data_IF_852112556717
#
_entry.id   IF_852112556717
#
_cell.length_a   1.000
_cell.length_b   1.000
_cell.length_c   1.000
_cell.angle_alpha   90.00
_cell.angle_beta   90.00
_cell.angle_gamma   90.00
#
_symmetry.space_group_name_H-M   'P 1'
#
loop_
_entity.id
_entity.type
_entity.pdbx_description
1 polymer ?
#
# COMPACT_ATOMS: atom_id res chain seq x y z
N UNK A 1 4.90 -5.68 -8.04
CA UNK A 1 3.88 -6.27 -9.13
C UNK A 1 4.71 -6.91 -10.04
N UNK A 2 4.46 -7.99 -11.07
CA UNK A 2 5.11 -8.93 -11.72
C UNK A 2 6.15 -8.21 -12.47
N UNK A 3 6.34 -6.71 -12.58
CA UNK A 3 6.89 -5.84 -13.49
C UNK A 3 7.91 -5.42 -12.31
N UNK A 4 7.85 -5.12 -11.39
CA UNK A 4 8.44 -4.46 -10.26
C UNK A 4 8.02 -4.23 -8.60
N UNK A 5 9.19 -4.31 -7.70
CA UNK A 5 9.11 -4.38 -6.59
C UNK A 5 10.10 -3.43 -5.94
N UNK A 6 9.68 -2.23 -5.14
CA UNK A 6 10.30 -1.36 -4.26
C UNK A 6 9.52 -1.28 -3.55
N UNK A 7 11.12 -0.05 -2.66
CA UNK A 7 10.86 0.17 -1.57
C UNK A 7 10.52 1.55 -1.44
N UNK A 8 9.98 2.39 -0.81
CA UNK A 8 9.56 3.70 -0.67
C UNK A 8 9.92 4.38 1.34
N UNK A 9 10.72 5.44 1.11
CA UNK A 9 11.22 6.43 1.98
C UNK A 9 10.19 6.70 2.61
N UNK A 10 9.52 7.28 3.88
CA UNK A 10 8.66 7.62 4.41
C UNK A 10 9.00 8.22 5.61
N UNK A 11 8.33 9.39 6.12
CA UNK A 11 8.54 9.75 7.52
C UNK A 11 8.12 8.68 8.50
N UNK A 12 7.93 8.94 9.72
CA UNK A 12 7.12 7.93 10.53
C UNK A 12 6.11 8.65 11.15
N UNK A 13 5.07 8.03 10.72
CA UNK A 13 3.75 8.78 11.15
C UNK A 13 3.15 9.23 9.99
N UNK A 14 4.01 8.91 8.91
CA UNK A 14 3.07 9.75 7.47
C UNK A 14 2.13 9.13 6.81
N UNK A 15 0.80 9.54 6.43
CA UNK A 15 -0.28 9.57 6.60
C UNK A 15 -0.36 8.82 5.19
N UNK A 16 -1.58 7.78 4.42
CA UNK A 16 -1.69 7.08 3.31
C UNK A 16 -1.58 8.08 2.09
N UNK A 17 -2.27 9.76 1.90
CA UNK A 17 -1.64 11.27 1.03
C UNK A 17 -0.04 11.17 1.01
N UNK A 18 0.43 11.14 2.06
CA UNK A 18 1.72 11.75 2.20
C UNK A 18 2.99 11.12 1.74
N UNK A 19 2.28 9.43 2.04
CA UNK A 19 3.41 8.64 1.01
C UNK A 19 3.03 8.10 -0.10
N UNK A 20 1.50 8.44 -0.40
CA UNK A 20 1.77 8.31 -1.91
C UNK A 20 2.40 9.62 -2.86
N UNK A 21 2.53 10.38 -2.02
CA UNK A 21 3.17 11.79 -2.42
C UNK A 21 4.78 11.67 -2.95
N UNK A 22 5.10 10.88 -2.26
CA UNK A 22 6.76 9.98 -2.91
C UNK A 22 6.57 9.55 -3.63
N UNK A 23 5.57 8.61 -4.59
CA UNK A 23 5.01 8.34 -5.64
C UNK A 23 4.90 9.52 -6.80
N UNK A 24 4.06 10.25 -6.24
CA UNK A 24 3.95 11.29 -7.38
C UNK A 24 3.06 12.54 -6.32
N UNK A 25 3.51 13.95 -7.05
CA UNK A 25 2.80 14.87 -6.19
C UNK A 25 1.11 14.89 -6.29
N UNK A 26 0.67 14.20 -7.63
CA UNK A 26 -1.03 14.30 -8.03
C UNK A 26 -1.23 13.14 -6.87
N UNK A 27 -0.77 11.83 -6.47
CA UNK A 27 -1.26 11.18 -5.61
C UNK A 27 -2.01 11.68 -4.30
N UNK A 28 -0.85 12.72 -3.38
CA UNK A 28 -1.17 13.35 -2.52
C UNK A 28 -2.21 14.31 -2.56
N UNK A 29 -2.45 14.69 -3.61
CA UNK A 29 -3.63 15.93 -3.88
C UNK A 29 -5.60 15.07 -4.25
N UNK A 30 -5.02 14.35 -5.19
CA UNK A 30 -5.42 13.56 -5.55
C UNK A 30 -6.54 12.18 -4.51
N UNK A 31 -5.87 12.03 -3.52
CA UNK A 31 -5.83 11.13 -2.43
C UNK A 31 -7.35 10.85 -2.54
N UNK A 32 -7.68 8.96 -2.63
CA UNK A 32 -9.31 8.78 -2.67
C UNK A 32 -9.26 8.05 -1.49
N UNK A 33 -8.26 6.81 -1.70
CA UNK A 33 -8.05 5.38 -0.93
C UNK A 33 -6.81 4.72 -0.78
N UNK A 34 -6.11 4.35 -0.11
CA UNK A 34 -4.89 3.08 -0.29
C UNK A 34 -5.70 1.78 -0.30
N UNK A 35 -5.22 0.71 -1.19
CA UNK A 35 -5.40 -0.15 -0.87
C UNK A 35 -3.77 -1.10 -0.16
N UNK A 36 -4.22 -1.53 1.28
CA UNK A 36 -3.19 -1.90 2.01
C UNK A 36 -2.96 -3.05 2.06
N UNK A 37 -1.73 -4.11 2.66
CA UNK A 37 -2.03 -5.13 2.99
C UNK A 37 -0.68 -4.85 3.97
N UNK A 38 -0.86 -5.86 4.91
CA UNK A 38 0.64 -5.77 6.43
C UNK A 38 1.28 -6.81 5.30
N UNK A 39 2.65 -6.18 6.27
CA UNK A 39 3.62 -7.31 5.08
C UNK A 39 3.62 -8.96 6.13
N UNK A 40 3.35 -8.92 7.13
CA UNK A 40 3.36 -10.08 7.45
C UNK A 40 2.01 -11.17 7.03
N UNK A 41 1.16 -10.42 6.60
CA UNK A 41 0.06 -10.95 6.04
C UNK A 41 0.58 -11.07 4.33
N UNK A 42 0.82 -10.17 3.64
CA UNK A 42 1.18 -10.97 2.43
C UNK A 42 2.18 -11.58 1.97
N UNK A 43 3.38 -12.04 3.08
CA UNK A 43 3.86 -13.11 3.35
C UNK A 43 3.32 -14.41 3.65
N UNK A 44 2.34 -14.33 4.50
CA UNK A 44 1.76 -15.50 5.05
C UNK A 44 0.47 -15.87 4.08
N UNK A 45 -0.02 -15.36 3.33
CA UNK A 45 -1.13 -15.46 2.29
C UNK A 45 -0.59 -15.56 0.99
N UNK A 46 0.76 -15.82 0.54
CA UNK A 46 1.42 -16.01 -0.43
C UNK A 46 0.95 -14.66 -1.93
N UNK A 47 1.35 -13.28 -1.03
CA UNK A 47 0.97 -12.69 -2.02
C UNK A 47 -0.71 -11.93 -1.93
N UNK A 48 -1.02 -10.91 -2.63
CA UNK A 48 -1.98 -9.90 -3.02
C UNK A 48 -2.98 -10.91 -2.95
N UNK A 49 -3.15 -12.05 -4.05
CA UNK A 49 -4.57 -12.57 -4.36
C UNK A 49 -4.87 -13.58 -3.15
N UNK A 50 -3.72 -14.09 -2.47
CA UNK A 50 -4.19 -14.72 -1.05
C UNK A 50 -4.75 -13.83 -0.13
N UNK A 51 -3.71 -12.95 0.25
CA UNK A 51 -4.53 -11.97 1.27
C UNK A 51 -5.78 -11.21 1.02
N UNK A 52 -5.93 -10.98 -0.50
CA UNK A 52 -7.03 -10.80 -0.68
C UNK A 52 -8.51 -11.53 -0.17
N UNK A 53 -8.30 -12.97 -1.27
CA UNK A 53 -8.97 -14.05 -0.35
C UNK A 53 -9.54 -14.34 1.07
N UNK A 54 -7.93 -13.91 1.64
CA UNK A 54 -8.07 -14.24 3.67
C UNK A 54 -8.56 -12.69 4.00
N UNK A 55 -9.25 -11.84 3.59
CA UNK A 55 -10.00 -10.66 4.07
C UNK A 55 -9.10 -9.61 4.20
N UNK A 56 -7.83 -9.83 4.44
CA UNK A 56 -6.46 -8.83 4.40
C UNK A 56 -6.02 -7.74 3.33
N UNK A 57 -6.70 -8.07 2.41
CA UNK A 57 -6.68 -6.70 2.05
C UNK A 57 -7.49 -5.41 2.56
N UNK A 58 -6.99 -4.48 3.22
CA UNK A 58 -7.72 -3.01 3.55
C UNK A 58 -8.16 -1.60 2.70
N UNK A 59 -9.13 -1.04 2.70
CA UNK A 59 -9.42 -0.15 2.12
C UNK A 59 -8.91 1.31 2.99
N UNK A 60 -7.63 1.95 2.64
CA UNK A 60 -7.63 3.14 4.25
C UNK A 60 -7.81 4.08 3.29
N UNK A 61 -8.41 4.95 4.30
CA UNK A 61 -8.42 7.02 4.06
C UNK A 61 -7.24 7.98 4.32
#
# INVERSE_FOLDING_TARGET
GPKEARAWTVAKGARAPQAAGVIHTDFQRGFIRAETIAYDDYVSYKGENGAKEAGKLRIEG
#
